data_IF_982684829355
#
_entry.id   IF_982684829355
#
_cell.length_a   1.000
_cell.length_b   1.000
_cell.length_c   1.000
_cell.angle_alpha   90.00
_cell.angle_beta   90.00
_cell.angle_gamma   90.00
#
_symmetry.space_group_name_H-M   'P 1'
#
loop_
_entity.id
_entity.type
_entity.pdbx_description
1 polymer ?
#
# COMPACT_ATOMS: atom_id res chain seq x y z
N UNK A 1 11.95 20.04 -4.55
CA UNK A 1 13.14 19.43 -5.43
C UNK A 1 13.25 20.32 -6.77
N UNK A 2 13.55 21.46 -5.82
CA UNK A 2 13.57 22.85 -6.87
C UNK A 2 12.68 22.61 -7.96
N UNK A 3 11.30 22.78 -8.06
CA UNK A 3 10.68 22.22 -8.77
C UNK A 3 9.08 23.56 -8.39
N UNK A 4 8.13 23.48 -9.29
CA UNK A 4 7.27 24.66 -9.63
C UNK A 4 5.92 24.12 -10.39
N UNK A 5 4.65 24.81 -10.62
CA UNK A 5 4.04 24.30 -11.01
C UNK A 5 4.35 24.03 -12.58
N UNK A 6 5.61 25.30 -13.43
CA UNK A 6 6.00 25.16 -14.49
C UNK A 6 6.18 23.48 -14.57
N UNK A 7 7.18 23.21 -14.17
CA UNK A 7 7.69 21.95 -14.29
C UNK A 7 6.88 20.72 -14.43
N UNK A 8 5.75 21.21 -14.10
CA UNK A 8 4.45 19.88 -13.79
C UNK A 8 4.01 20.13 -15.33
N UNK A 9 4.32 21.26 -15.79
CA UNK A 9 2.96 21.58 -17.07
C UNK A 9 3.86 20.96 -18.23
N UNK A 10 5.15 21.03 -17.75
CA UNK A 10 6.53 20.91 -18.71
C UNK A 10 6.82 19.42 -19.07
N UNK A 11 6.56 18.82 -18.05
CA UNK A 11 6.12 17.72 -17.91
C UNK A 11 5.64 16.66 -18.20
N UNK A 12 3.82 17.13 -18.61
CA UNK A 12 2.86 16.51 -19.26
C UNK A 12 2.96 16.97 -20.36
N UNK A 13 3.09 18.34 -21.06
CA UNK A 13 3.45 18.22 -22.28
C UNK A 13 4.43 17.59 -23.15
N UNK A 14 5.51 17.12 -22.34
CA UNK A 14 6.81 16.52 -22.70
C UNK A 14 5.87 14.92 -22.71
N UNK A 15 5.56 14.35 -21.91
CA UNK A 15 4.97 12.67 -22.19
C UNK A 15 3.70 12.66 -23.21
N UNK A 16 2.90 13.75 -23.64
CA UNK A 16 2.18 13.86 -24.50
C UNK A 16 2.55 13.83 -26.06
N UNK A 17 3.78 15.15 -26.27
CA UNK A 17 4.29 15.38 -27.89
C UNK A 17 5.38 14.26 -27.55
N UNK A 18 6.16 13.49 -26.67
CA UNK A 18 7.16 12.39 -27.19
C UNK A 18 6.16 11.24 -27.29
N UNK A 19 5.20 11.25 -26.93
CA UNK A 19 4.46 9.28 -26.66
C UNK A 19 3.30 10.25 -27.33
N UNK A 20 2.89 10.17 -28.90
CA UNK A 20 1.82 10.65 -29.45
C UNK A 20 0.48 9.79 -29.70
N UNK A 21 1.10 8.54 -29.87
CA UNK A 21 -0.20 7.33 -30.46
C UNK A 21 -0.51 6.73 -28.58
N UNK A 22 0.38 7.29 -27.51
CA UNK A 22 0.10 6.37 -26.17
C UNK A 22 -0.74 6.67 -25.70
N UNK A 23 -1.11 6.11 -24.74
CA UNK A 23 -1.92 6.46 -23.45
C UNK A 23 -1.41 6.73 -22.44
N UNK A 24 -1.63 7.85 -22.15
CA UNK A 24 -0.72 8.81 -20.92
C UNK A 24 -1.68 9.18 -20.00
N UNK A 25 -1.24 7.79 -18.53
CA UNK A 25 -1.86 7.95 -17.24
C UNK A 25 -1.39 9.34 -16.14
N UNK A 26 -1.98 10.24 -16.02
CA UNK A 26 -1.53 11.17 -14.70
C UNK A 26 -2.01 10.58 -13.92
N UNK A 27 -1.33 10.15 -12.81
CA UNK A 27 -1.60 9.49 -11.47
C UNK A 27 -1.35 10.46 -10.20
N UNK A 28 -2.89 11.01 -10.04
CA UNK A 28 -2.98 11.86 -8.83
C UNK A 28 -2.74 11.71 -7.67
N UNK A 29 -2.00 12.05 -6.34
CA UNK A 29 -1.55 11.74 -5.26
C UNK A 29 -2.98 11.83 -4.42
N UNK A 30 -2.88 11.01 -3.50
CA UNK A 30 -3.88 10.08 -2.82
C UNK A 30 -4.42 11.49 -1.80
N UNK A 31 -3.42 12.41 -1.18
CA UNK A 31 -3.56 13.57 -0.37
C UNK A 31 -4.42 14.70 -1.44
N UNK A 32 -4.34 14.93 -2.68
CA UNK A 32 -4.91 15.76 -3.57
C UNK A 32 -6.39 15.45 -3.58
N UNK A 33 -6.68 14.12 -3.44
CA UNK A 33 -7.83 13.54 -3.94
C UNK A 33 -8.48 13.24 -1.97
N UNK A 34 -8.12 13.60 -1.06
CA UNK A 34 -8.60 13.80 0.08
C UNK A 34 -8.92 14.95 0.78
N UNK A 35 -8.39 16.25 -0.11
CA UNK A 35 -8.99 17.94 -0.34
C UNK A 35 -7.85 18.25 0.54
N UNK A 36 -6.49 17.56 1.03
CA UNK A 36 -5.36 18.48 2.04
C UNK A 36 -4.80 18.85 0.87
N UNK A 37 -4.68 18.88 0.06
CA UNK A 37 -3.58 20.22 -0.92
C UNK A 37 -4.27 20.15 -2.44
N UNK A 38 -3.93 20.75 -3.13
CA UNK A 38 -4.32 21.35 -4.63
C UNK A 38 -3.34 20.55 -5.48
N UNK A 39 -3.90 19.48 -6.27
CA UNK A 39 -2.69 19.32 -6.98
C UNK A 39 -2.57 19.89 -8.36
N UNK A 40 -1.30 19.67 -9.17
CA UNK A 40 -1.01 20.78 -9.80
C UNK A 40 -1.50 20.55 -11.42
N UNK A 41 -2.50 19.20 -11.52
CA UNK A 41 -3.04 19.31 -12.69
C UNK A 41 -4.80 19.26 -12.29
N UNK A 42 -5.73 20.32 -12.92
CA UNK A 42 -7.26 20.05 -12.93
C UNK A 42 -7.73 19.10 -13.49
N UNK A 43 -8.44 17.97 -13.34
CA UNK A 43 -9.25 17.46 -14.53
C UNK A 43 -10.09 18.00 -14.99
N UNK A 44 -10.44 19.56 -14.94
CA UNK A 44 -11.49 20.11 -15.76
C UNK A 44 -10.70 20.78 -16.86
N UNK A 45 -9.53 21.17 -17.22
CA UNK A 45 -8.84 21.42 -18.15
C UNK A 45 -9.06 20.65 -19.30
N UNK A 46 -8.46 21.18 -20.31
CA UNK A 46 -8.80 20.57 -21.56
C UNK A 46 -7.89 20.39 -21.85
N UNK A 47 -8.02 18.50 -21.97
CA UNK A 47 -6.53 17.72 -22.39
C UNK A 47 -6.71 17.08 -23.52
N UNK A 48 -6.21 16.60 -24.15
CA UNK A 48 -5.76 16.15 -25.86
C UNK A 48 -6.40 14.47 -25.10
N UNK A 49 -7.39 13.47 -25.91
CA UNK A 49 -8.22 12.49 -25.63
C UNK A 49 -7.30 11.16 -25.12
N UNK A 50 -6.13 11.48 -25.71
CA UNK A 50 -5.26 10.49 -24.93
C UNK A 50 -4.57 10.06 -23.94
N UNK A 51 -5.20 11.54 -22.73
CA UNK A 51 -4.52 11.66 -21.67
C UNK A 51 -6.29 11.35 -20.60
N UNK A 52 -5.31 10.55 -19.71
CA UNK A 52 -6.43 9.98 -18.57
C UNK A 52 -5.62 10.23 -17.16
N UNK A 53 -6.97 10.83 -16.43
CA UNK A 53 -6.55 11.00 -14.95
C UNK A 53 -6.55 9.62 -14.34
N UNK A 54 -5.87 9.18 -13.31
CA UNK A 54 -5.95 7.94 -12.88
C UNK A 54 -5.55 8.01 -11.21
N UNK A 55 -7.08 7.51 -10.84
CA UNK A 55 -7.16 8.34 -9.03
C UNK A 55 -7.05 6.81 -8.39
N UNK A 56 -7.47 5.57 -8.62
CA UNK A 56 -7.91 4.82 -7.99
C UNK A 56 -6.88 4.53 -7.04
N UNK A 57 -6.80 3.95 -5.91
CA UNK A 57 -6.30 3.97 -4.67
C UNK A 57 -5.43 2.08 -4.33
N UNK A 58 -4.71 2.04 -5.89
CA UNK A 58 -3.88 1.05 -6.37
C UNK A 58 -2.43 0.95 -5.92
N UNK A 59 -2.02 -0.51 -5.70
CA UNK A 59 -0.09 -0.44 -4.95
C UNK A 59 0.51 -0.08 -6.85
N UNK A 60 1.43 1.22 -6.50
CA UNK A 60 2.13 1.87 -6.91
C UNK A 60 2.78 0.96 -8.20
N UNK A 61 3.42 -0.01 -7.83
CA UNK A 61 4.35 -1.13 -8.79
C UNK A 61 3.66 -1.49 -9.91
N UNK A 62 2.32 -1.95 -9.30
CA UNK A 62 1.43 -2.68 -9.79
C UNK A 62 1.20 -1.68 -11.49
N UNK A 63 0.42 -0.84 -11.35
CA UNK A 63 0.58 0.26 -11.93
C UNK A 63 2.05 0.70 -12.95
N UNK A 64 3.23 0.62 -12.50
CA UNK A 64 4.11 1.45 -12.69
C UNK A 64 4.51 -0.45 -13.77
N UNK A 65 4.05 -1.56 -13.26
CA UNK A 65 4.83 -2.14 -13.91
C UNK A 65 4.28 -2.54 -15.40
N UNK A 66 2.73 -1.87 -15.71
CA UNK A 66 1.74 -2.13 -16.79
C UNK A 66 2.02 -0.74 -17.97
N UNK A 67 3.25 0.10 -17.75
CA UNK A 67 3.69 1.22 -18.19
C UNK A 67 4.78 1.02 -19.09
N UNK A 68 5.00 1.22 -19.62
CA UNK A 68 6.62 1.69 -20.38
C UNK A 68 7.23 2.63 -19.79
N UNK A 69 6.96 3.26 -19.94
CA UNK A 69 7.81 4.90 -19.63
C UNK A 69 7.22 5.26 -18.29
N UNK A 70 7.96 6.24 -17.81
CA UNK A 70 7.28 6.87 -16.24
C UNK A 70 8.04 8.39 -16.53
N UNK A 71 7.40 9.47 -16.34
CA UNK A 71 7.70 10.78 -16.48
C UNK A 71 7.42 11.56 -14.76
N UNK A 72 8.01 12.17 -13.91
CA UNK A 72 8.36 12.90 -12.53
C UNK A 72 8.79 14.06 -12.63
N UNK A 73 8.22 14.58 -11.88
CA UNK A 73 8.99 15.76 -10.74
C UNK A 73 10.17 15.23 -10.02
N UNK A 74 9.73 15.25 -8.93
CA UNK A 74 10.36 14.38 -7.93
C UNK A 74 10.10 13.36 -6.81
N UNK A 75 8.86 12.90 -7.38
CA UNK A 75 7.85 11.58 -6.69
C UNK A 75 8.84 10.42 -6.39
N UNK A 76 8.69 10.00 -5.89
CA UNK A 76 9.63 8.33 -5.03
C UNK A 76 9.34 7.37 -5.99
N UNK A 77 8.00 7.48 -6.83
CA UNK A 77 7.37 6.74 -7.95
C UNK A 77 8.25 6.94 -8.92
N UNK A 78 8.92 7.60 -9.25
CA UNK A 78 10.25 7.62 -9.84
C UNK A 78 11.33 6.50 -9.89
N UNK A 79 11.50 6.42 -8.60
CA UNK A 79 12.78 5.61 -7.94
C UNK A 79 12.38 4.56 -8.26
N UNK A 80 11.28 3.79 -7.83
CA UNK A 80 9.82 2.96 -7.55
C UNK A 80 9.98 2.05 -9.07
N UNK A 81 9.71 3.50 -10.40
CA UNK A 81 10.01 2.73 -12.00
C UNK A 81 10.96 2.15 -12.29
N UNK A 82 12.19 3.04 -11.26
CA UNK A 82 13.73 2.36 -12.00
C UNK A 82 13.71 0.97 -11.24
N UNK A 83 13.84 0.79 -10.14
CA UNK A 83 13.44 -0.62 -9.63
C UNK A 83 12.59 -1.49 -10.33
N UNK A 84 11.60 -1.38 -10.98
CA UNK A 84 11.23 -1.98 -11.88
C UNK A 84 11.62 -2.20 -13.33
N UNK A 85 12.91 -1.72 -13.42
CA UNK A 85 13.36 -1.70 -14.88
C UNK A 85 12.89 -0.78 -15.79
N UNK A 86 12.12 0.41 -15.84
CA UNK A 86 11.27 1.40 -16.55
C UNK A 86 12.29 2.64 -16.67
N UNK A 87 12.03 2.80 -17.89
CA UNK A 87 12.46 4.13 -18.37
C UNK A 87 12.10 5.40 -17.30
N UNK A 88 12.96 6.12 -17.05
CA UNK A 88 12.39 7.16 -15.95
C UNK A 88 12.73 8.43 -16.62
N UNK A 89 12.15 9.50 -16.61
CA UNK A 89 12.28 10.79 -17.12
C UNK A 89 12.01 12.26 -15.80
N UNK A 90 13.03 13.31 -15.39
CA UNK A 90 12.56 13.91 -14.07
C UNK A 90 12.72 15.02 -15.14
N UNK A 91 11.82 15.73 -14.43
CA UNK A 91 11.56 17.27 -14.69
C UNK A 91 12.29 17.70 -13.21
N UNK A 92 12.50 17.63 -12.39
CA UNK A 92 12.78 18.16 -11.08
C UNK A 92 13.86 17.88 -10.91
N UNK A 93 14.49 17.78 -9.58
CA UNK A 93 16.15 17.26 -9.22
C UNK A 93 15.81 16.21 -7.81
N UNK A 94 15.42 14.93 -8.14
CA UNK A 94 14.89 14.45 -6.68
C UNK A 94 16.22 14.05 -6.55
N UNK A 95 16.79 13.10 -5.31
CA UNK A 95 17.88 12.10 -4.74
C UNK A 95 18.44 11.19 -5.98
N UNK A 96 17.34 10.82 -6.83
CA UNK A 96 17.92 9.74 -7.60
C UNK A 96 18.11 10.57 -9.11
N UNK A 97 18.18 11.65 -9.32
CA UNK A 97 18.34 12.25 -10.72
C UNK A 97 19.77 12.35 -10.71
N UNK A 98 21.01 12.94 -11.74
CA UNK A 98 21.64 13.23 -12.39
C UNK A 98 23.19 12.12 -11.96
N UNK A 99 22.61 10.91 -11.38
CA UNK A 99 23.75 9.50 -11.09
C UNK A 99 23.51 8.75 -12.34
N UNK A 100 22.77 9.16 -13.55
CA UNK A 100 23.05 8.30 -15.13
C UNK A 100 21.63 7.04 -15.12
N UNK A 101 21.39 7.11 -14.12
CA UNK A 101 19.62 6.17 -14.17
C UNK A 101 18.27 6.82 -15.06
N UNK A 102 18.36 8.27 -15.01
CA UNK A 102 17.49 8.84 -15.57
C UNK A 102 17.36 9.71 -16.73
N UNK A 103 16.67 10.03 -17.62
CA UNK A 103 16.49 11.53 -18.80
C UNK A 103 16.69 12.47 -17.58
N UNK A 104 17.02 13.63 -16.96
CA UNK A 104 17.56 14.59 -16.38
C UNK A 104 16.79 15.79 -17.28
N UNK A 105 15.71 16.30 -17.36
CA UNK A 105 15.36 17.41 -17.81
C UNK A 105 15.49 18.65 -17.35
N UNK A 106 16.19 19.00 -15.86
CA UNK A 106 15.89 19.88 -14.73
C UNK A 106 17.52 20.24 -15.36
N UNK A 107 17.89 21.65 -15.51
CA UNK A 107 19.52 22.29 -15.48
C UNK A 107 20.39 21.57 -14.39
N UNK A 108 19.57 21.98 -13.02
CA UNK A 108 20.02 22.07 -11.69
C UNK A 108 20.42 20.37 -11.61
N UNK A 109 20.36 19.24 -12.07
CA UNK A 109 20.13 18.21 -12.19
C UNK A 109 21.40 17.52 -12.56
N UNK A 110 21.64 18.60 -14.61
CA UNK A 110 22.65 18.11 -15.45
C UNK A 110 23.75 18.82 -14.98
N UNK A 111 23.69 20.02 -14.28
CA UNK A 111 25.16 20.57 -13.49
C UNK A 111 25.66 19.86 -12.57
N UNK A 112 24.68 18.36 -11.49
CA UNK A 112 24.97 17.83 -10.75
C UNK A 112 26.01 16.70 -11.08
N UNK A 113 25.65 16.56 -12.34
CA UNK A 113 26.45 15.55 -13.32
C UNK A 113 28.07 16.35 -13.70
N UNK A 114 27.63 17.39 -14.30
CA UNK A 114 28.89 18.28 -14.95
C UNK A 114 29.98 18.44 -14.18
N UNK A 115 29.17 19.05 -12.89
CA UNK A 115 30.07 19.66 -11.80
C UNK A 115 30.93 17.94 -10.77
N UNK A 116 30.56 16.77 -11.64
CA UNK A 116 31.40 15.85 -11.07
C UNK A 116 30.28 15.08 -9.80
N UNK A 117 29.85 16.08 -9.30
CA UNK A 117 29.40 15.67 -7.96
C UNK A 117 28.30 14.97 -7.55
N UNK A 118 27.83 14.01 -8.83
CA UNK A 118 26.93 12.82 -8.58
C UNK A 118 27.72 11.90 -10.29
N UNK A 119 28.41 10.91 -9.36
CA UNK A 119 28.91 10.09 -10.57
C UNK A 119 28.34 8.64 -11.28
N UNK A 120 28.08 8.50 -12.33
CA UNK A 120 27.11 7.27 -12.94
C UNK A 120 27.49 6.28 -11.67
N UNK A 121 26.13 5.95 -11.16
CA UNK A 121 25.88 4.57 -10.61
C UNK A 121 24.66 3.84 -11.01
N UNK A 122 24.88 2.58 -10.92
CA UNK A 122 23.70 1.62 -11.12
C UNK A 122 22.59 1.94 -10.13
N UNK A 123 21.36 1.60 -10.69
CA UNK A 123 19.77 1.75 -9.72
C UNK A 123 20.28 0.92 -8.10
N UNK A 124 21.07 -0.36 -7.91
CA UNK A 124 21.47 -1.00 -7.41
C UNK A 124 22.52 -0.30 -6.48
N UNK A 125 23.08 0.61 -6.64
CA UNK A 125 24.03 1.28 -5.94
C UNK A 125 23.19 2.17 -4.62
N UNK A 126 21.95 2.64 -6.12
CA UNK A 126 21.42 3.84 -5.23
C UNK A 126 20.46 3.52 -4.38
N UNK A 127 20.01 2.42 -4.61
CA UNK A 127 19.17 1.55 -3.66
C UNK A 127 19.82 1.41 -2.06
N UNK A 128 21.31 0.44 -2.34
CA UNK A 128 21.60 0.69 -1.37
C UNK A 128 22.21 1.45 -0.63
N UNK A 129 22.82 2.50 -1.11
CA UNK A 129 23.05 4.06 -0.09
C UNK A 129 21.79 4.36 0.46
N UNK A 130 20.52 4.52 -0.70
CA UNK A 130 19.16 4.57 -0.10
C UNK A 130 18.28 4.10 1.38
N UNK A 131 18.52 2.59 1.17
CA UNK A 131 17.68 1.71 2.11
C UNK A 131 18.51 1.13 2.87
N UNK A 132 19.92 1.05 2.74
CA UNK A 132 20.93 0.18 4.03
C UNK A 132 21.80 1.42 4.57
N UNK A 133 22.21 2.15 4.07
CA UNK A 133 23.13 2.98 4.66
C UNK A 133 22.70 4.41 4.97
N UNK A 134 21.43 5.24 4.32
CA UNK A 134 20.81 6.22 5.04
C UNK A 134 19.91 6.13 5.92
N UNK A 135 19.02 5.41 5.27
CA UNK A 135 17.71 4.81 6.04
C UNK A 135 17.90 4.39 7.31
N UNK A 136 17.38 4.33 8.76
CA UNK A 136 17.38 3.65 9.76
C UNK A 136 16.29 2.91 9.86
N UNK A 137 15.69 1.51 10.65
CA UNK A 137 14.96 0.95 10.71
C UNK A 137 15.10 0.51 12.22
N UNK A 138 13.77 -0.26 12.73
CA UNK A 138 13.21 0.01 13.72
C UNK A 138 12.48 -1.31 13.36
N UNK A 139 12.92 -2.49 14.32
CA UNK A 139 12.27 -4.07 14.42
C UNK A 139 10.74 -3.52 14.70
N UNK A 140 9.27 -3.75 14.40
CA UNK A 140 8.17 -3.12 15.04
C UNK A 140 7.86 -4.32 15.98
N UNK A 141 8.65 -5.41 16.30
CA UNK A 141 8.17 -6.30 17.54
C UNK A 141 8.73 -5.91 18.51
N UNK A 142 9.92 -5.39 18.52
CA UNK A 142 10.84 -5.39 19.76
C UNK A 142 10.68 -3.17 20.01
N UNK A 143 10.38 -3.17 19.16
CA UNK A 143 10.35 -1.34 19.30
C UNK A 143 12.53 -0.77 18.98
N UNK A 144 13.48 -1.75 19.06
CA UNK A 144 14.64 -1.90 19.12
C UNK A 144 15.22 -1.91 17.61
N UNK A 145 16.46 -1.03 17.30
CA UNK A 145 17.05 -0.68 16.08
C UNK A 145 17.43 -2.54 14.99
N UNK A 146 16.75 -1.95 13.96
CA UNK A 146 16.66 -3.30 13.04
C UNK A 146 17.09 -3.02 11.55
N UNK A 147 16.45 -3.74 11.05
CA UNK A 147 16.94 -4.16 9.76
C UNK A 147 15.78 -3.88 8.49
N UNK A 148 16.12 -2.88 7.49
CA UNK A 148 14.78 -3.16 6.49
C UNK A 148 14.28 -4.52 6.17
N UNK A 149 15.05 -5.64 6.45
CA UNK A 149 14.35 -6.90 6.66
C UNK A 149 13.16 -7.63 7.40
N UNK A 150 13.53 -6.49 8.66
CA UNK A 150 12.52 -6.51 10.02
C UNK A 150 10.83 -5.88 9.46
N UNK A 151 11.21 -5.14 9.01
CA UNK A 151 10.03 -4.23 8.57
C UNK A 151 9.24 -5.01 7.20
N UNK A 152 9.82 -5.44 6.41
CA UNK A 152 9.30 -6.19 5.39
C UNK A 152 8.65 -7.13 5.80
N UNK A 153 9.20 -7.87 6.53
CA UNK A 153 8.70 -8.98 6.70
C UNK A 153 7.62 -8.68 8.26
N UNK A 154 7.36 -8.00 8.76
CA UNK A 154 6.65 -7.07 9.45
C UNK A 154 5.13 -6.84 8.65
N UNK A 155 5.49 -6.41 7.48
CA UNK A 155 4.54 -5.95 6.49
C UNK A 155 3.89 -6.67 6.29
N UNK A 156 4.56 -8.11 5.51
CA UNK A 156 4.25 -9.11 4.91
C UNK A 156 3.11 -10.03 6.02
N UNK A 157 3.39 -10.10 6.47
CA UNK A 157 3.04 -10.86 7.79
C UNK A 157 1.64 -10.07 8.09
N UNK A 158 1.81 -8.64 8.54
CA UNK A 158 0.04 -8.05 8.91
C UNK A 158 -0.50 -7.56 7.94
N UNK A 159 -0.48 -7.56 6.68
CA UNK A 159 -1.03 -8.03 5.30
C UNK A 159 -1.35 -8.88 5.32
N UNK A 160 -0.92 -10.48 5.42
CA UNK A 160 -1.46 -11.90 5.23
C UNK A 160 -2.51 -11.93 6.35
N UNK A 161 -2.31 -11.51 7.56
CA UNK A 161 -3.07 -11.12 8.34
C UNK A 161 -4.03 -10.14 8.78
N UNK A 162 -3.79 -9.21 7.90
CA UNK A 162 -5.33 -8.22 7.53
C UNK A 162 -6.16 -8.93 6.47
N UNK A 163 -5.98 -9.50 5.45
CA UNK A 163 -6.45 -10.01 4.20
C UNK A 163 -7.52 -11.77 5.29
N UNK A 164 -6.10 -12.22 5.75
CA UNK A 164 -7.32 -13.58 6.03
C UNK A 164 -8.23 -13.39 6.98
N UNK A 165 -8.17 -12.23 8.02
CA UNK A 165 -9.26 -12.05 8.72
C UNK A 165 -10.33 -10.83 8.19
N UNK A 166 -10.00 -10.44 7.07
CA UNK A 166 -11.01 -9.35 6.72
C UNK A 166 -12.41 -9.63 7.00
N UNK A 167 -12.91 -8.44 6.78
CA UNK A 167 -14.93 -8.28 7.50
C UNK A 167 -15.01 -8.47 8.36
N UNK A 168 -16.43 -8.80 8.90
CA UNK A 168 -16.82 -8.63 10.27
C UNK A 168 -16.80 -9.99 11.36
N UNK A 169 -16.00 -10.05 12.20
CA UNK A 169 -15.92 -10.86 13.21
C UNK A 169 -16.54 -10.94 14.61
N UNK A 170 -17.57 -11.95 14.84
CA UNK A 170 -18.72 -11.89 15.42
C UNK A 170 -18.00 -12.88 16.60
N UNK A 171 -17.61 -12.28 18.06
CA UNK A 171 -17.35 -13.15 19.45
C UNK A 171 -18.85 -13.25 20.08
N UNK A 172 -19.07 -14.77 20.04
CA UNK A 172 -20.19 -14.79 20.75
C UNK A 172 -19.70 -15.62 22.31
N UNK A 173 -20.05 -15.18 23.00
CA UNK A 173 -20.21 -15.80 24.88
C UNK A 173 -19.21 -15.33 25.13
N UNK A 174 -17.76 -15.05 25.05
CA UNK A 174 -16.98 -14.72 25.90
C UNK A 174 -16.79 -13.19 27.20
N UNK A 175 -16.51 -14.08 28.04
CA UNK A 175 -16.25 -13.13 29.33
C UNK A 175 -15.41 -12.05 28.77
N UNK A 176 -15.69 -10.74 29.51
CA UNK A 176 -15.25 -9.24 29.93
C UNK A 176 -13.42 -9.26 29.65
N UNK A 177 -13.03 -9.87 30.42
CA UNK A 177 -11.56 -10.05 30.49
C UNK A 177 -11.41 -10.94 28.84
N UNK A 178 -11.47 -11.86 28.59
CA UNK A 178 -11.07 -12.35 27.12
C UNK A 178 -10.99 -11.24 25.94
N UNK A 179 -12.47 -10.68 26.11
CA UNK A 179 -12.43 -9.37 25.13
C UNK A 179 -11.46 -8.29 25.18
N UNK A 180 -10.92 -7.80 26.69
CA UNK A 180 -9.99 -7.36 26.38
C UNK A 180 -8.65 -7.59 26.22
N UNK A 181 -8.27 -9.22 26.65
CA UNK A 181 -7.08 -9.62 25.89
C UNK A 181 -6.94 -9.68 24.62
N UNK A 182 -8.39 -10.25 23.40
CA UNK A 182 -8.25 -10.35 22.26
C UNK A 182 -8.19 -9.25 21.06
N UNK A 183 -8.47 -8.28 21.30
CA UNK A 183 -8.63 -6.88 21.09
C UNK A 183 -7.87 -6.57 20.44
N UNK A 184 -6.06 -6.52 20.77
CA UNK A 184 -5.36 -5.95 20.53
C UNK A 184 -4.69 -7.34 18.80
N UNK A 185 -4.96 -7.98 19.11
CA UNK A 185 -4.65 -9.31 17.92
C UNK A 185 -5.51 -8.96 16.62
N UNK A 186 -6.44 -8.56 16.87
CA UNK A 186 -7.89 -8.07 15.98
C UNK A 186 -7.86 -6.40 15.21
N UNK A 187 -6.56 -5.34 15.50
CA UNK A 187 -6.73 -4.43 15.28
C UNK A 187 -6.18 -4.29 14.27
N UNK A 188 -6.71 -4.64 13.09
CA UNK A 188 -6.14 -4.81 11.48
C UNK A 188 -7.30 -3.73 10.88
N UNK A 189 -6.97 -3.24 9.88
CA UNK A 189 -7.72 -2.19 9.06
C UNK A 189 -8.96 -2.88 8.70
N UNK A 190 -8.79 -3.63 7.73
CA UNK A 190 -9.83 -4.47 7.14
C UNK A 190 -10.89 -5.70 8.26
N UNK A 191 -10.56 -5.50 9.28
CA UNK A 191 -11.67 -6.36 10.52
C UNK A 191 -12.22 -5.57 11.41
N UNK A 192 -13.23 -6.23 11.67
CA UNK A 192 -14.03 -5.39 12.45
C UNK A 192 -14.90 -6.27 13.72
N UNK A 193 -14.31 -6.01 14.88
CA UNK A 193 -15.02 -7.27 16.22
C UNK A 193 -16.18 -6.46 16.70
N UNK A 194 -16.87 -7.71 16.70
CA UNK A 194 -18.60 -7.21 17.21
C UNK A 194 -17.94 -8.78 18.72
N UNK A 195 -18.95 -8.07 19.42
CA UNK A 195 -18.81 -9.00 20.65
C UNK A 195 -20.42 -9.21 20.98
N UNK A 196 -21.22 -10.75 20.70
CA UNK A 196 -22.40 -11.11 21.18
C UNK A 196 -22.36 -11.70 22.58
N UNK A 197 -23.45 -11.62 23.46
CA UNK A 197 -23.64 -12.90 24.14
C UNK A 197 -23.81 -14.10 23.90
N UNK A 198 -24.68 -14.02 22.98
CA UNK A 198 -24.84 -15.73 21.97
C UNK A 198 -26.14 -15.05 21.10
N UNK A 199 -26.20 -16.27 19.89
CA UNK A 199 -26.23 -16.08 18.66
C UNK A 199 -27.78 -15.64 18.22
N UNK A 200 -28.85 -15.41 19.41
CA UNK A 200 -29.69 -14.89 19.28
C UNK A 200 -29.62 -13.72 19.05
N UNK A 201 -28.74 -12.67 19.16
CA UNK A 201 -28.35 -11.95 19.07
C UNK A 201 -28.25 -11.32 17.87
N UNK A 202 -28.00 -12.29 16.97
CA UNK A 202 -27.43 -12.11 15.15
C UNK A 202 -28.71 -12.75 14.56
N UNK A 203 -29.85 -12.91 15.23
CA UNK A 203 -31.28 -13.28 14.24
C UNK A 203 -31.89 -12.02 13.59
N UNK A 204 -31.89 -12.86 11.98
CA UNK A 204 -32.33 -11.50 11.19
C UNK A 204 -31.28 -11.03 10.29
N UNK A 205 -30.08 -11.13 10.72
CA UNK A 205 -28.96 -10.82 10.01
C UNK A 205 -28.30 -11.63 8.99
N UNK A 206 -28.22 -10.48 8.24
CA UNK A 206 -27.54 -10.93 6.66
C UNK A 206 -25.72 -11.55 7.06
N UNK A 207 -25.66 -12.16 6.54
CA UNK A 207 -24.32 -12.65 6.51
C UNK A 207 -23.42 -12.58 5.20
N UNK A 208 -21.97 -11.97 4.99
CA UNK A 208 -21.61 -11.86 3.74
C UNK A 208 -20.47 -12.86 4.22
N UNK A 209 -19.71 -13.43 3.01
CA UNK A 209 -18.64 -14.37 2.64
C UNK A 209 -17.50 -14.17 3.85
N UNK A 210 -17.34 -12.66 3.91
CA UNK A 210 -15.95 -12.27 4.91
C UNK A 210 -16.43 -12.12 6.64
N UNK A 211 -17.84 -12.59 7.29
CA UNK A 211 -18.10 -12.63 7.99
C UNK A 211 -18.34 -13.93 8.77
N UNK A 212 -17.42 -14.04 9.86
CA UNK A 212 -17.35 -15.34 10.79
C UNK A 212 -17.46 -15.13 12.22
N UNK A 213 -18.03 -16.27 12.56
CA UNK A 213 -18.10 -16.29 14.40
C UNK A 213 -16.66 -17.11 14.74
N UNK A 214 -16.07 -15.87 15.95
CA UNK A 214 -14.74 -16.53 16.42
C UNK A 214 -15.30 -16.52 17.88
N UNK A 215 -15.30 -17.84 17.97
CA UNK A 215 -15.06 -18.73 18.72
C UNK A 215 -13.91 -18.78 20.58
N UNK A 216 -14.36 -19.33 21.89
CA UNK A 216 -13.11 -19.27 22.59
C UNK A 216 -13.09 -20.98 22.45
N UNK A 217 -11.80 -21.58 22.41
CA UNK A 217 -11.88 -23.16 22.57
C UNK A 217 -12.73 -23.89 21.43
N UNK A 218 -13.14 -25.00 22.01
CA UNK A 218 -13.93 -25.80 21.58
C UNK A 218 -15.66 -25.60 21.07
N UNK A 219 -15.91 -24.00 21.63
CA UNK A 219 -17.21 -23.40 21.37
C UNK A 219 -18.18 -23.91 21.94
N UNK A 220 -19.21 -23.57 21.80
CA UNK A 220 -20.71 -23.80 22.69
C UNK A 220 -21.61 -24.80 21.19
N UNK A 221 -22.33 -26.11 21.72
CA UNK A 221 -22.31 -26.66 20.44
C UNK A 221 -23.76 -25.77 19.63
N UNK A 222 -24.51 -25.08 20.47
CA UNK A 222 -25.61 -24.35 20.22
C UNK A 222 -24.79 -23.18 18.60
N UNK A 223 -23.93 -22.55 19.40
CA UNK A 223 -23.10 -21.83 18.07
C UNK A 223 -22.42 -22.61 16.90
N UNK A 224 -22.24 -23.60 17.41
CA UNK A 224 -21.24 -24.50 15.37
C UNK A 224 -22.91 -24.80 14.85
N UNK A 225 -24.02 -25.16 15.38
CA UNK A 225 -25.09 -25.21 15.04
C UNK A 225 -25.71 -24.13 14.19
N UNK A 226 -25.69 -22.87 14.87
CA UNK A 226 -25.92 -21.62 14.11
C UNK A 226 -25.16 -21.58 13.07
N UNK A 227 -23.97 -21.55 12.89
CA UNK A 227 -22.97 -21.54 11.99
C UNK A 227 -23.35 -22.50 11.00
N UNK A 228 -23.47 -23.60 11.53
CA UNK A 228 -23.79 -24.32 9.76
C UNK A 228 -24.85 -23.91 9.50
N UNK A 229 -26.31 -23.88 10.28
CA UNK A 229 -27.20 -23.51 9.74
C UNK A 229 -27.25 -22.37 8.82
N UNK A 230 -26.33 -21.65 8.85
CA UNK A 230 -26.36 -20.21 8.03
C UNK A 230 -25.32 -20.10 7.27
N UNK A 231 -24.46 -21.22 7.01
CA UNK A 231 -23.08 -21.42 6.10
C UNK A 231 -21.99 -20.12 6.54
N UNK A 232 -22.28 -19.73 7.74
CA UNK A 232 -21.45 -18.80 8.32
C UNK A 232 -19.52 -19.77 9.14
N UNK A 233 -18.00 -18.88 8.34
CA UNK A 233 -17.31 -19.57 8.59
C UNK A 233 -16.89 -19.76 10.31
N UNK A 234 -16.32 -20.59 10.37
CA UNK A 234 -15.97 -20.11 12.01
C UNK A 234 -14.50 -20.27 12.75
N UNK A 235 -14.02 -19.15 13.37
CA UNK A 235 -13.05 -19.00 13.61
C UNK A 235 -12.87 -20.02 15.07
N UNK A 236 -11.48 -20.54 15.44
CA UNK A 236 -11.70 -21.05 17.02
C UNK A 236 -10.24 -19.70 17.37
N UNK A 237 -10.68 -19.73 18.63
CA UNK A 237 -9.24 -19.07 19.23
C UNK A 237 -8.98 -20.01 20.50
N UNK A 238 -7.45 -20.41 20.86
CA UNK A 238 -7.38 -20.68 21.80
C UNK A 238 -6.06 -20.27 22.47
N UNK A 239 -5.47 -20.51 24.13
CA UNK A 239 -4.66 -19.35 24.31
C UNK A 239 -3.14 -19.22 23.56
N UNK A 240 -3.78 -18.29 22.96
CA UNK A 240 -2.51 -17.49 21.73
C UNK A 240 -2.88 -18.36 20.42
N UNK A 241 -3.50 -18.79 19.97
CA UNK A 241 -3.64 -19.43 18.93
C UNK A 241 -5.02 -19.39 18.37
N UNK A 242 -4.87 -18.91 16.89
CA UNK A 242 -6.39 -18.58 16.40
C UNK A 242 -6.49 -20.02 14.98
N UNK A 243 -7.11 -21.41 14.37
CA UNK A 243 -7.22 -21.65 13.68
C UNK A 243 -9.18 -21.38 13.10
N UNK A 244 -9.06 -22.26 11.88
CA UNK A 244 -9.71 -22.62 10.97
C UNK A 244 -10.42 -23.63 11.42
N UNK A 245 -11.94 -23.98 11.04
CA UNK A 245 -12.54 -25.26 11.55
C UNK A 245 -12.78 -25.32 9.94
N UNK A 246 -12.17 -26.68 9.47
CA UNK A 246 -12.21 -26.94 7.85
C UNK A 246 -11.34 -27.68 7.33
N UNK A 247 -10.25 -27.26 7.46
CA UNK A 247 -8.84 -27.83 6.93
C UNK A 247 -8.04 -28.23 7.64
N UNK A 248 -8.16 -29.60 7.48
CA UNK A 248 -7.33 -30.97 8.43
C UNK A 248 -7.15 -31.18 9.55
N UNK A 249 -8.18 -32.05 10.25
CA UNK A 249 -7.69 -33.40 10.39
C UNK A 249 -8.30 -34.88 10.09
#
# INVERSE_FOLDING_TARGET
GQADAEHFAQMLQAAITENPNAKILVKTHPDVLSGKKQGYFSPNENYPSNVHFFSDPVNPISLIKAVEKVYCVTSQMGFEALLVGKPVVTFGVPWFAGWGVTDDRHQNAKALTQSERRKVRSVLQLFYAAYFQYTRYLNPNTGQSGTIFDVINHIIHTKALNLRLQGNLYCVGMSLWKRAVIKPFFRLPSCKLYFVKDVSKLNGKIFTKNDRLLLWGTGKEAVLNYAKAHNINVLIMEDGFIRSVGLGS
#
